data_IF_537044455905
#
_entry.id   IF_537044455905
#
_cell.length_a   1.000
_cell.length_b   1.000
_cell.length_c   1.000
_cell.angle_alpha   90.00
_cell.angle_beta   90.00
_cell.angle_gamma   90.00
#
_symmetry.space_group_name_H-M   'P 1'
#
loop_
_entity.id
_entity.type
_entity.pdbx_description
1 polymer ?
#
# COMPACT_ATOMS: atom_id res chain seq x y z
N UNK A 1 -26.40 31.53 -65.57
CA UNK A 1 -26.87 30.21 -66.14
C UNK A 1 -25.36 29.44 -65.24
N UNK A 2 -25.24 29.23 -64.29
CA UNK A 2 -25.71 27.57 -63.50
C UNK A 2 -24.33 27.04 -64.73
N UNK A 3 -23.18 26.73 -63.95
CA UNK A 3 -23.33 25.62 -62.78
C UNK A 3 -22.52 25.87 -61.70
N UNK A 4 -23.02 24.67 -60.53
CA UNK A 4 -22.71 24.68 -59.30
C UNK A 4 -21.61 22.82 -59.94
N UNK A 5 -20.55 23.44 -58.60
CA UNK A 5 -19.44 22.19 -58.05
C UNK A 5 -19.35 21.80 -56.54
N UNK A 6 -20.35 20.59 -56.03
CA UNK A 6 -20.35 20.28 -54.94
C UNK A 6 -18.72 19.89 -55.07
N UNK A 7 -18.33 19.76 -53.74
CA UNK A 7 -17.21 18.56 -53.25
C UNK A 7 -16.97 18.45 -51.66
N UNK A 8 -17.59 17.28 -51.59
CA UNK A 8 -17.95 16.44 -50.75
C UNK A 8 -16.81 16.35 -49.31
N UNK A 9 -16.97 16.49 -48.46
CA UNK A 9 -16.37 16.75 -47.34
C UNK A 9 -16.37 15.29 -46.66
N UNK A 10 -15.02 14.28 -46.87
CA UNK A 10 -15.47 13.04 -46.66
C UNK A 10 -15.14 12.87 -44.75
N UNK A 11 -15.56 12.84 -43.87
CA UNK A 11 -15.30 12.62 -42.32
C UNK A 11 -15.29 11.24 -42.59
N UNK A 12 -13.62 10.83 -42.08
CA UNK A 12 -13.37 9.99 -41.90
C UNK A 12 -12.92 9.84 -39.96
N UNK A 13 -13.95 9.04 -39.79
CA UNK A 13 -14.61 8.34 -38.17
C UNK A 13 -13.20 7.74 -38.12
N UNK A 14 -11.83 7.76 -37.74
CA UNK A 14 -11.11 6.83 -37.05
C UNK A 14 -12.29 5.60 -36.15
N UNK A 15 -12.61 5.05 -36.59
CA UNK A 15 -12.96 3.46 -35.67
C UNK A 15 -11.75 2.94 -35.39
N UNK A 16 -10.96 2.07 -34.74
CA UNK A 16 -10.11 1.84 -34.41
C UNK A 16 -11.12 0.37 -33.87
N UNK A 17 -10.76 -0.98 -34.35
CA UNK A 17 -11.72 -1.81 -34.08
C UNK A 17 -10.20 -3.10 -33.99
N UNK A 18 -10.14 -3.30 -32.27
CA UNK A 18 -9.31 -4.59 -32.06
C UNK A 18 -10.00 -5.15 -31.23
N UNK A 19 -10.86 -5.88 -31.09
CA UNK A 19 -11.31 -7.31 -30.14
C UNK A 19 -10.74 -7.26 -28.69
N UNK A 20 -11.96 -7.66 -27.95
CA UNK A 20 -12.39 -8.45 -26.98
C UNK A 20 -11.90 -8.45 -25.60
N UNK A 21 -12.05 -8.04 -24.26
CA UNK A 21 -12.98 -7.10 -23.98
C UNK A 21 -12.23 -5.82 -23.39
N UNK A 22 -13.06 -4.69 -23.94
CA UNK A 22 -12.62 -3.39 -23.61
C UNK A 22 -13.14 -2.53 -22.38
N UNK A 23 -13.35 -2.45 -21.20
CA UNK A 23 -13.78 -1.52 -20.65
C UNK A 23 -13.60 -0.27 -21.36
N UNK A 24 -14.90 0.60 -21.00
CA UNK A 24 -15.05 1.93 -21.22
C UNK A 24 -15.23 2.87 -20.56
N UNK A 25 -14.93 4.03 -20.35
CA UNK A 25 -15.40 4.98 -19.74
C UNK A 25 -16.10 5.96 -20.58
N UNK A 26 -18.04 6.56 -19.95
CA UNK A 26 -18.45 7.72 -20.53
C UNK A 26 -18.65 8.18 -19.16
N UNK A 27 -18.74 9.81 -19.61
CA UNK A 27 -19.21 11.23 -18.74
C UNK A 27 -20.56 11.45 -18.95
N UNK A 28 -21.22 11.85 -17.85
CA UNK A 28 -22.00 12.97 -17.88
C UNK A 28 -21.99 14.16 -17.83
N UNK A 29 -22.60 15.42 -18.15
CA UNK A 29 -22.53 16.82 -18.14
C UNK A 29 -22.74 17.20 -16.65
N UNK A 30 -22.07 17.69 -16.22
CA UNK A 30 -22.16 18.06 -14.13
C UNK A 30 -23.23 18.47 -14.66
N UNK A 31 -24.37 18.06 -13.46
CA UNK A 31 -25.78 18.43 -13.39
C UNK A 31 -25.66 19.15 -11.93
N UNK A 32 -26.75 20.23 -11.67
CA UNK A 32 -26.53 20.74 -9.87
C UNK A 32 -27.69 19.62 -9.62
N UNK A 33 -27.37 18.68 -8.14
CA UNK A 33 -27.91 18.08 -7.40
C UNK A 33 -29.30 19.61 -6.56
N UNK A 34 -30.05 18.72 -5.95
CA UNK A 34 -30.93 19.69 -4.91
C UNK A 34 -29.72 20.27 -3.82
N UNK A 35 -29.12 21.82 -4.24
CA UNK A 35 -28.30 21.39 -3.05
C UNK A 35 -27.02 22.80 -3.48
N UNK A 36 -26.23 23.14 -3.18
CA UNK A 36 -25.11 24.21 -3.73
C UNK A 36 -23.76 23.48 -4.55
N UNK A 37 -24.25 21.72 -4.57
CA UNK A 37 -23.00 21.05 -5.32
C UNK A 37 -23.77 20.43 -6.69
N UNK A 38 -22.69 20.81 -7.55
CA UNK A 38 -22.21 19.95 -8.72
C UNK A 38 -22.16 18.59 -8.40
N UNK A 39 -22.72 17.70 -8.96
CA UNK A 39 -22.55 16.33 -9.30
C UNK A 39 -22.43 16.10 -10.52
N UNK A 40 -20.97 15.36 -11.19
CA UNK A 40 -20.60 14.43 -12.19
C UNK A 40 -20.57 12.78 -12.26
N UNK A 41 -21.27 12.39 -12.57
CA UNK A 41 -21.10 11.16 -13.14
C UNK A 41 -20.22 10.16 -14.10
N UNK A 42 -19.42 9.40 -14.33
CA UNK A 42 -18.73 8.59 -14.36
C UNK A 42 -19.71 7.23 -14.74
N UNK A 43 -19.44 6.77 -16.07
CA UNK A 43 -20.34 5.12 -16.08
C UNK A 43 -19.09 4.20 -16.82
N UNK A 44 -18.65 3.67 -16.33
CA UNK A 44 -17.53 2.32 -16.60
C UNK A 44 -18.36 1.01 -16.94
N UNK A 45 -18.33 1.47 -18.57
CA UNK A 45 -19.23 0.20 -18.86
C UNK A 45 -18.30 -1.19 -19.41
N UNK A 46 -18.67 -2.44 -19.43
CA UNK A 46 -17.63 -3.61 -19.74
C UNK A 46 -18.93 -4.08 -20.55
N UNK A 47 -17.81 -5.41 -20.79
CA UNK A 47 -19.30 -6.70 -21.70
C UNK A 47 -19.50 -7.68 -20.74
N UNK A 48 -20.27 -8.40 -20.91
CA UNK A 48 -20.15 -10.33 -20.08
C UNK A 48 -19.44 -10.71 -19.68
N UNK A 49 -18.69 -10.84 -18.40
CA UNK A 49 -17.45 -11.58 -18.27
C UNK A 49 -16.55 -10.39 -17.72
N UNK A 50 -16.29 -9.18 -18.75
CA UNK A 50 -15.23 -7.95 -17.83
C UNK A 50 -15.83 -7.56 -16.43
N UNK A 51 -14.57 -8.10 -15.91
CA UNK A 51 -14.33 -8.04 -14.45
C UNK A 51 -13.56 -6.63 -14.33
N UNK A 52 -13.73 -5.81 -13.16
CA UNK A 52 -13.24 -4.56 -12.98
C UNK A 52 -12.39 -4.97 -11.78
N UNK A 53 -11.05 -5.43 -11.99
CA UNK A 53 -10.08 -5.74 -10.60
C UNK A 53 -9.66 -4.72 -10.19
N UNK A 54 -8.98 -3.64 -11.00
CA UNK A 54 -8.02 -2.55 -10.47
C UNK A 54 -8.92 -1.35 -10.01
N UNK A 55 -8.32 -0.36 -9.34
CA UNK A 55 -8.58 0.89 -9.19
C UNK A 55 -7.27 1.48 -8.46
N UNK A 56 -7.13 2.89 -9.69
CA UNK A 56 -6.44 3.75 -9.18
C UNK A 56 -6.84 4.81 -8.64
N UNK A 57 -7.13 5.81 -7.38
CA UNK A 57 -7.38 7.10 -6.71
C UNK A 57 -6.15 7.77 -7.42
N UNK A 58 -6.15 8.85 -8.27
CA UNK A 58 -5.20 9.90 -8.36
C UNK A 58 -5.50 10.93 -8.48
N UNK A 59 -6.41 11.77 -7.12
CA UNK A 59 -7.42 12.43 -6.78
C UNK A 59 -7.52 12.84 -5.17
N UNK A 60 -7.41 13.94 -5.38
CA UNK A 60 -7.85 14.85 -3.76
C UNK A 60 -8.64 14.61 -3.21
N UNK A 61 -8.59 14.60 -1.49
CA UNK A 61 -10.05 14.63 -0.87
C UNK A 61 -10.30 13.09 -0.36
N UNK A 62 -11.31 12.45 -0.17
CA UNK A 62 -11.88 11.89 0.25
C UNK A 62 -12.90 11.23 -0.69
N UNK A 63 -12.45 9.66 -0.86
CA UNK A 63 -13.16 8.51 -1.53
C UNK A 63 -13.75 7.63 -1.03
N UNK A 64 -14.82 7.13 -1.44
CA UNK A 64 -15.30 6.11 -0.72
C UNK A 64 -15.55 4.95 -1.87
N UNK A 65 -15.27 3.60 -1.53
CA UNK A 65 -15.90 2.58 -2.58
C UNK A 65 -16.69 1.73 -2.09
N UNK A 66 -17.81 1.38 -2.55
CA UNK A 66 -19.05 0.82 -2.42
C UNK A 66 -19.56 -0.24 -3.77
N UNK A 67 -19.82 -1.38 -2.85
CA UNK A 67 -20.54 -2.28 -3.87
C UNK A 67 -21.78 -2.19 -4.36
N UNK A 68 -22.64 -2.30 -5.33
CA UNK A 68 -24.03 -2.54 -5.59
C UNK A 68 -24.48 -3.05 -6.59
N UNK A 69 -24.85 -4.13 -6.30
CA UNK A 69 -25.47 -5.57 -7.38
C UNK A 69 -26.34 -4.65 -8.09
N UNK A 70 -26.93 -3.93 -8.32
CA UNK A 70 -28.61 -3.27 -8.54
C UNK A 70 -27.31 -2.48 -9.96
N UNK A 71 -26.25 -2.07 -10.05
CA UNK A 71 -25.26 -1.42 -10.97
C UNK A 71 -25.32 -2.65 -12.51
N UNK A 72 -25.44 -3.86 -12.06
CA UNK A 72 -25.14 -4.62 -12.71
C UNK A 72 -26.03 -4.97 -13.56
N UNK A 73 -27.19 -4.87 -12.79
CA UNK A 73 -28.48 -5.71 -13.29
C UNK A 73 -29.33 -4.31 -14.53
N UNK A 74 -29.11 -3.08 -14.29
CA UNK A 74 -29.27 -2.17 -15.35
C UNK A 74 -28.87 -2.41 -17.05
N UNK A 75 -27.66 -2.90 -16.98
CA UNK A 75 -27.02 -3.19 -18.64
C UNK A 75 -25.64 -3.55 -17.57
N UNK A 76 -24.43 -4.33 -18.71
CA UNK A 76 -23.15 -4.23 -18.18
C UNK A 76 -22.29 -3.15 -17.97
N UNK A 77 -22.46 -2.35 -16.55
CA UNK A 77 -21.94 -1.76 -15.86
C UNK A 77 -21.07 -2.17 -14.90
N UNK A 78 -19.78 -1.74 -15.64
CA UNK A 78 -18.50 -2.18 -14.18
C UNK A 78 -18.25 -1.13 -13.06
N UNK A 79 -18.42 -0.21 -13.08
CA UNK A 79 -18.71 0.62 -11.72
C UNK A 79 -19.15 2.50 -12.34
N UNK A 80 -20.12 2.79 -11.61
CA UNK A 80 -19.74 4.20 -11.82
C UNK A 80 -19.26 4.91 -10.39
N UNK A 81 -18.35 6.19 -10.90
CA UNK A 81 -17.69 6.88 -10.34
C UNK A 81 -18.60 8.85 -10.31
N UNK A 82 -19.19 9.06 -9.20
CA UNK A 82 -19.79 10.13 -8.66
C UNK A 82 -18.95 11.14 -7.84
N UNK A 83 -18.60 12.25 -8.70
CA UNK A 83 -17.74 13.31 -7.64
C UNK A 83 -19.14 14.66 -7.43
N UNK A 84 -19.06 14.42 -6.32
CA UNK A 84 -19.82 15.93 -5.81
C UNK A 84 -19.19 17.03 -5.43
N UNK A 85 -19.01 18.40 -6.25
CA UNK A 85 -18.16 19.25 -6.02
C UNK A 85 -18.99 20.96 -5.93
N UNK A 86 -18.87 21.87 -4.88
CA UNK A 86 -18.85 23.17 -5.09
C UNK A 86 -18.49 23.84 -6.30
N UNK A 87 -17.44 23.49 -6.88
CA UNK A 87 -17.06 24.26 -7.92
C UNK A 87 -16.94 23.78 -9.40
N UNK A 88 -17.30 24.09 -10.31
CA UNK A 88 -17.30 23.72 -12.02
C UNK A 88 -15.89 23.58 -12.62
N UNK A 89 -15.20 24.38 -12.06
CA UNK A 89 -13.57 24.29 -12.44
C UNK A 89 -13.64 22.42 -11.68
N UNK A 90 -13.49 22.27 -10.59
CA UNK A 90 -13.05 21.05 -9.61
C UNK A 90 -13.56 19.99 -10.84
N UNK A 91 -15.04 20.06 -10.85
CA UNK A 91 -15.66 19.25 -11.56
C UNK A 91 -14.56 18.77 -13.10
N UNK A 92 -14.67 19.76 -13.79
CA UNK A 92 -14.13 19.98 -15.57
C UNK A 92 -12.08 19.62 -15.00
N UNK A 93 -11.55 19.38 -13.86
CA UNK A 93 -10.39 19.19 -13.70
C UNK A 93 -10.29 17.54 -13.50
N UNK A 94 -11.07 16.59 -12.98
CA UNK A 94 -11.20 15.50 -12.75
C UNK A 94 -11.75 14.36 -14.45
N UNK A 95 -10.90 13.66 -14.60
CA UNK A 95 -10.95 12.76 -15.43
C UNK A 95 -11.09 11.06 -15.43
N UNK A 96 -11.97 10.34 -15.91
CA UNK A 96 -11.72 8.83 -15.45
C UNK A 96 -11.51 8.21 -16.67
N UNK A 97 -10.62 7.19 -16.63
CA UNK A 97 -9.87 6.13 -17.89
C UNK A 97 -9.65 4.95 -17.54
N UNK A 98 -10.11 3.94 -18.60
CA UNK A 98 -9.41 2.60 -18.19
C UNK A 98 -8.64 2.33 -18.44
N UNK A 99 -7.53 0.76 -18.12
CA UNK A 99 -7.10 0.90 -18.46
C UNK A 99 -6.71 -0.74 -18.67
N UNK A 100 -5.42 -1.56 -19.04
CA UNK A 100 -5.75 -3.25 -19.23
C UNK A 100 -3.78 -3.35 -18.39
N UNK A 101 -3.67 -2.28 -18.11
CA UNK A 101 -1.69 -2.72 -18.35
C UNK A 101 -1.38 -3.88 -16.91
N UNK A 102 -2.57 -3.38 -15.84
CA UNK A 102 -1.99 -4.16 -14.61
C UNK A 102 -3.07 -4.74 -14.29
N UNK A 103 -4.22 -5.04 -15.19
CA UNK A 103 -5.37 -6.03 -15.17
C UNK A 103 -6.71 -4.46 -15.57
N UNK A 104 -7.87 -5.14 -15.34
CA UNK A 104 -8.81 -4.55 -15.95
C UNK A 104 -9.32 -3.38 -15.24
N UNK A 105 -9.02 -2.53 -15.28
CA UNK A 105 -8.71 -1.35 -14.27
C UNK A 105 -9.48 -0.04 -14.90
N UNK A 106 -9.92 0.78 -13.58
CA UNK A 106 -9.87 2.39 -13.77
C UNK A 106 -8.82 3.07 -13.11
N UNK A 107 -8.87 4.10 -13.33
CA UNK A 107 -8.07 5.43 -13.16
C UNK A 107 -8.56 6.44 -13.00
N UNK A 108 -9.02 7.04 -11.69
CA UNK A 108 -9.43 8.45 -11.52
C UNK A 108 -8.66 9.33 -11.30
N UNK A 109 -7.78 10.36 -11.91
CA UNK A 109 -6.92 11.15 -12.06
C UNK A 109 -7.13 12.41 -12.45
N UNK A 110 -6.53 13.62 -12.42
CA UNK A 110 -6.62 15.13 -12.72
C UNK A 110 -6.08 15.18 -14.39
N UNK A 111 -6.75 15.94 -15.06
CA UNK A 111 -6.46 16.05 -16.66
C UNK A 111 -5.05 16.83 -16.26
N UNK A 112 -4.24 16.62 -17.60
CA UNK A 112 -2.91 17.09 -17.63
C UNK A 112 -3.04 18.60 -18.17
N UNK A 113 -3.21 19.86 -17.38
CA UNK A 113 -3.42 20.97 -17.51
C UNK A 113 -2.67 21.87 -16.32
N UNK A 114 -2.89 23.31 -16.72
CA UNK A 114 -2.27 24.06 -15.48
C UNK A 114 -3.67 24.50 -15.24
N UNK A 115 -4.10 24.21 -13.81
CA UNK A 115 -4.97 24.84 -13.47
C UNK A 115 -4.77 25.10 -11.46
N UNK A 116 -5.57 26.00 -11.12
CA UNK A 116 -5.55 25.83 -9.71
C UNK A 116 -7.41 26.26 -9.12
N UNK A 117 -7.53 25.23 -8.81
CA UNK A 117 -8.96 25.11 -8.09
C UNK A 117 -9.92 24.91 -6.54
N UNK A 118 -10.48 25.73 -6.12
CA UNK A 118 -10.73 25.57 -5.52
C UNK A 118 -12.59 25.16 -5.13
N UNK A 119 -12.80 24.21 -4.02
CA UNK A 119 -13.70 23.90 -3.54
C UNK A 119 -14.28 22.57 -2.71
N UNK A 120 -15.66 22.69 -1.93
CA UNK A 120 -15.91 21.32 -1.52
C UNK A 120 -15.81 20.04 -2.31
N UNK A 121 -15.49 19.00 -2.10
CA UNK A 121 -15.10 17.44 -3.15
C UNK A 121 -15.24 16.29 -2.04
N UNK A 122 -16.24 15.71 -2.40
CA UNK A 122 -16.31 14.25 -1.94
C UNK A 122 -16.60 13.21 -3.66
N UNK A 123 -15.91 11.81 -3.16
CA UNK A 123 -15.81 11.14 -4.33
C UNK A 123 -16.43 10.19 -3.97
N UNK A 124 -17.56 9.42 -4.69
CA UNK A 124 -18.02 8.04 -4.66
C UNK A 124 -17.57 7.09 -5.82
N UNK A 125 -16.93 5.64 -5.48
CA UNK A 125 -16.97 4.75 -6.43
C UNK A 125 -17.95 3.89 -5.93
N UNK A 126 -19.02 3.34 -6.96
CA UNK A 126 -19.60 2.47 -6.52
C UNK A 126 -19.50 1.28 -7.94
N UNK A 127 -18.91 0.19 -7.32
CA UNK A 127 -18.28 -1.54 -8.69
C UNK A 127 -19.86 -2.19 -8.59
N UNK A 128 -19.66 -3.34 -9.41
CA UNK A 128 -20.75 -3.58 -10.09
C UNK A 128 -20.40 -5.40 -9.40
N UNK A 129 -19.07 -5.41 -9.25
CA UNK A 129 -19.40 -7.00 -8.83
C UNK A 129 -18.69 -7.60 -7.61
N UNK A 130 -19.45 -8.10 -7.02
CA UNK A 130 -18.69 -8.36 -5.47
C UNK A 130 -17.62 -9.33 -5.42
N UNK A 131 -16.90 -8.37 -4.43
CA UNK A 131 -15.09 -8.86 -3.93
C UNK A 131 -14.33 -8.92 -5.17
N UNK A 132 -14.45 -8.11 -5.84
CA UNK A 132 -13.69 -8.14 -7.44
C UNK A 132 -12.41 -7.61 -7.44
N UNK A 133 -12.24 -6.55 -6.75
CA UNK A 133 -11.12 -5.52 -6.81
C UNK A 133 -10.01 -6.67 -6.32
N UNK A 134 -8.65 -7.00 -6.63
CA UNK A 134 -7.46 -7.52 -6.62
C UNK A 134 -6.81 -6.39 -6.20
N UNK A 135 -6.92 -5.23 -6.55
CA UNK A 135 -5.75 -3.78 -6.77
C UNK A 135 -6.51 -2.84 -6.51
N UNK A 136 -6.02 -2.22 -5.33
CA UNK A 136 -6.10 -0.88 -4.70
C UNK A 136 -5.31 0.40 -4.65
N UNK A 137 -5.29 1.10 -5.43
CA UNK A 137 -4.01 1.93 -5.53
C UNK A 137 -4.57 3.50 -5.17
N UNK A 138 -3.41 4.28 -4.21
CA UNK A 138 -3.81 5.67 -3.92
C UNK A 138 -3.05 6.53 -3.80
N UNK A 139 -3.13 7.83 -4.88
CA UNK A 139 -2.41 9.01 -4.90
C UNK A 139 -2.65 10.08 -4.41
N UNK A 140 -2.33 10.84 -3.71
CA UNK A 140 -2.70 12.55 -3.76
C UNK A 140 -3.79 12.61 -3.08
N UNK A 141 -4.94 11.01 -2.96
CA UNK A 141 -6.01 11.23 -1.96
C UNK A 141 -6.00 11.74 -0.29
N UNK A 142 -6.50 12.23 0.26
CA UNK A 142 -6.44 12.41 1.62
C UNK A 142 -7.15 11.27 2.33
N UNK A 143 -7.75 10.24 2.01
CA UNK A 143 -8.40 9.04 2.76
C UNK A 143 -9.07 8.01 1.59
N UNK A 144 -9.04 6.91 1.38
CA UNK A 144 -9.99 5.93 0.25
C UNK A 144 -10.28 4.66 1.27
N UNK A 145 -11.44 4.70 1.77
CA UNK A 145 -12.57 4.22 2.27
C UNK A 145 -13.43 2.68 1.07
N UNK A 146 -12.71 1.64 1.49
CA UNK A 146 -13.04 0.92 0.98
C UNK A 146 -14.01 -0.27 1.55
N UNK A 147 -15.47 0.03 1.08
CA UNK A 147 -16.61 -0.79 1.85
C UNK A 147 -16.42 -2.10 1.55
N UNK A 148 -17.14 -2.84 2.41
CA UNK A 148 -18.06 -4.28 2.06
C UNK A 148 -18.35 -4.73 0.76
N UNK A 149 -17.54 -6.16 0.81
CA UNK A 149 -17.65 -6.77 -0.69
C UNK A 149 -17.45 -5.97 -1.75
N UNK A 150 -16.59 -5.02 -1.55
CA UNK A 150 -15.49 -4.60 -2.57
C UNK A 150 -14.35 -5.39 -2.91
N UNK A 151 -13.19 -5.43 -2.08
CA UNK A 151 -12.04 -6.09 -2.42
C UNK A 151 -12.46 -7.53 -2.04
N UNK A 152 -11.22 -8.23 -2.99
CA UNK A 152 -11.49 -9.43 -3.19
C UNK A 152 -11.25 -10.75 -1.69
N UNK A 153 -11.92 -11.76 -1.28
CA UNK A 153 -11.75 -11.95 0.51
C UNK A 153 -12.31 -13.83 0.50
N UNK A 154 -12.67 -14.01 -0.22
CA UNK A 154 -12.74 -15.44 -0.05
C UNK A 154 -12.59 -16.27 -1.38
N UNK A 155 -11.59 -16.08 -2.31
CA UNK A 155 -10.46 -16.65 -3.29
C UNK A 155 -9.20 -17.16 -3.00
N UNK A 156 -8.74 -18.36 -2.54
CA UNK A 156 -7.74 -18.38 -2.04
C UNK A 156 -6.46 -18.68 -3.34
N UNK A 157 -6.88 -18.47 -4.49
CA UNK A 157 -6.38 -18.61 -5.66
C UNK A 157 -5.66 -16.89 -5.85
N UNK A 158 -6.30 -15.93 -5.46
CA UNK A 158 -6.29 -14.76 -5.36
C UNK A 158 -5.73 -13.76 -4.62
N UNK A 159 -4.78 -12.72 -5.19
CA UNK A 159 -4.35 -11.65 -4.29
C UNK A 159 -5.00 -10.67 -4.26
N UNK A 160 -4.40 -9.77 -3.31
CA UNK A 160 -5.41 -8.30 -3.00
C UNK A 160 -3.65 -7.69 -2.98
N UNK A 161 -3.51 -6.56 -3.47
CA UNK A 161 -2.73 -5.69 -3.46
C UNK A 161 -3.34 -4.29 -2.95
N UNK A 162 -2.68 -3.48 -2.29
CA UNK A 162 -3.12 -2.07 -1.46
C UNK A 162 -1.76 -1.61 -1.41
N UNK A 163 -1.93 -0.01 -2.34
CA UNK A 163 -0.79 0.70 -2.90
C UNK A 163 -1.20 1.95 -2.21
N UNK A 164 -0.16 2.79 -1.34
CA UNK A 164 -0.52 4.17 -1.22
C UNK A 164 0.80 4.82 -1.73
N UNK A 165 1.04 5.89 -2.18
CA UNK A 165 2.04 7.39 -1.97
C UNK A 165 1.39 8.76 -1.77
N UNK A 166 2.60 9.00 -1.37
CA UNK A 166 2.45 10.44 -0.87
C UNK A 166 1.82 10.84 0.36
N UNK A 167 0.91 11.06 0.73
CA UNK A 167 0.08 11.01 1.99
C UNK A 167 -1.15 10.68 2.21
N UNK A 168 -1.51 9.64 1.30
CA UNK A 168 -2.72 8.79 0.83
C UNK A 168 -2.99 7.90 2.35
N UNK A 169 -4.31 7.67 2.57
CA UNK A 169 -4.55 7.09 3.65
C UNK A 169 -5.31 6.27 2.82
N UNK A 170 -5.17 4.69 3.21
CA UNK A 170 -6.60 3.22 2.47
C UNK A 170 -6.66 2.82 3.93
N UNK A 171 -8.34 2.82 3.61
CA UNK A 171 -8.97 2.00 4.91
C UNK A 171 -9.78 0.72 4.54
N UNK A 172 -9.46 -0.78 4.93
CA UNK A 172 -10.09 -1.66 4.50
C UNK A 172 -10.32 -2.48 5.31
N UNK A 173 -11.73 -2.90 4.69
CA UNK A 173 -12.51 -4.08 5.71
C UNK A 173 -12.93 -3.30 7.49
N UNK A 174 -13.73 -4.84 8.44
CA UNK A 174 -14.16 -4.53 9.61
C UNK A 174 -13.44 -5.53 10.26
N UNK A 175 -13.47 -5.57 11.90
CA UNK A 175 -13.10 -5.88 12.39
C UNK A 175 -13.91 -7.34 13.07
N UNK A 176 -14.78 -7.22 12.49
CA UNK A 176 -16.69 -7.80 12.85
C UNK A 176 -16.95 -8.45 11.64
N UNK A 177 -17.17 -8.19 10.44
CA UNK A 177 -17.64 -8.78 9.90
C UNK A 177 -16.82 -9.31 8.68
N UNK A 178 -15.54 -8.99 8.36
CA UNK A 178 -15.01 -9.65 7.24
C UNK A 178 -13.65 -11.02 7.34
N UNK A 179 -13.79 -11.93 6.67
CA UNK A 179 -12.91 -12.71 6.54
C UNK A 179 -12.39 -12.94 5.44
N UNK A 180 -10.75 -12.84 5.24
CA UNK A 180 -9.98 -12.80 4.10
C UNK A 180 -9.66 -14.91 4.24
N UNK A 181 -10.07 -14.92 3.07
CA UNK A 181 -9.26 -16.49 2.88
C UNK A 181 -8.28 -16.24 1.24
N UNK A 182 -7.46 -15.36 1.30
CA UNK A 182 -6.79 -15.47 0.41
C UNK A 182 -5.13 -16.38 -0.64
N UNK A 183 -4.40 -15.96 -1.53
CA UNK A 183 -3.12 -16.39 -2.07
C UNK A 183 -2.35 -15.39 -1.22
N UNK A 184 -2.07 -14.19 -1.33
CA UNK A 184 -1.40 -13.35 -1.12
C UNK A 184 -2.35 -11.85 -0.94
N UNK A 185 -2.24 -11.31 0.36
CA UNK A 185 -2.04 -9.92 0.80
C UNK A 185 -1.16 -8.83 1.00
N UNK A 186 -0.78 -8.20 -0.35
CA UNK A 186 0.05 -7.28 -0.40
C UNK A 186 0.10 -5.48 0.24
N UNK A 187 0.64 -5.16 0.64
CA UNK A 187 0.77 -4.13 2.04
C UNK A 187 1.73 -2.89 1.11
N UNK A 188 1.92 -2.16 0.26
CA UNK A 188 2.90 -1.75 -0.37
C UNK A 188 2.54 0.70 -0.29
N UNK A 189 3.51 0.86 1.03
CA UNK A 189 3.10 2.85 0.76
C UNK A 189 3.94 3.05 0.60
N UNK A 190 4.22 4.19 0.07
CA UNK A 190 5.90 4.83 -0.37
C UNK A 190 5.13 6.51 0.29
N UNK A 191 6.22 7.46 1.59
CA UNK A 191 6.08 8.74 1.50
C UNK A 191 4.91 8.97 2.57
N UNK A 192 4.08 9.12 3.50
CA UNK A 192 3.84 9.77 4.28
C UNK A 192 2.12 9.05 5.15
N UNK A 193 1.35 7.96 3.71
CA UNK A 193 -0.06 7.80 4.08
C UNK A 193 -0.07 6.58 4.97
N UNK A 194 -0.93 6.08 5.46
CA UNK A 194 -1.51 4.95 6.10
C UNK A 194 -2.61 4.03 5.52
N UNK A 195 -1.72 2.89 5.70
CA UNK A 195 -2.67 1.48 4.81
C UNK A 195 -3.48 1.14 6.82
N UNK A 196 -4.50 0.57 6.34
CA UNK A 196 -5.13 0.20 7.83
C UNK A 196 -6.10 -1.36 7.31
N UNK A 197 -5.73 -1.91 7.85
CA UNK A 197 -6.25 -3.29 6.78
C UNK A 197 -6.89 -4.31 8.32
N UNK A 198 -8.57 -4.02 8.88
CA UNK A 198 -8.97 -5.28 9.51
C UNK A 198 -9.71 -5.94 8.97
N UNK A 199 -10.08 -7.13 9.97
CA UNK A 199 -10.61 -8.55 9.57
C UNK A 199 -11.46 -8.88 10.74
N UNK A 200 -12.01 -9.99 10.96
CA UNK A 200 -12.13 -10.87 11.97
C UNK A 200 -11.40 -11.85 11.99
N UNK A 201 -10.52 -12.61 10.88
CA UNK A 201 -9.72 -13.21 10.68
C UNK A 201 -9.12 -12.78 9.28
N UNK A 202 -7.50 -13.37 9.27
CA UNK A 202 -6.89 -13.23 8.12
C UNK A 202 -6.76 -15.04 7.80
N UNK A 203 -6.28 -15.42 6.34
CA UNK A 203 -5.84 -16.60 6.42
C UNK A 203 -4.95 -16.18 4.90
N UNK A 204 -3.92 -16.44 4.59
CA UNK A 204 -3.38 -16.43 3.12
C UNK A 204 -2.00 -16.83 3.20
N UNK A 205 -1.24 -17.71 2.27
CA UNK A 205 0.47 -18.04 2.01
C UNK A 205 0.89 -17.24 2.34
N UNK A 206 0.82 -15.58 2.14
CA UNK A 206 1.66 -14.99 1.87
C UNK A 206 0.86 -13.42 2.31
N UNK A 207 1.54 -12.64 3.67
CA UNK A 207 1.17 -11.23 3.87
C UNK A 207 2.26 -10.80 3.57
N UNK A 208 2.85 -9.80 2.97
CA UNK A 208 4.09 -8.89 2.63
C UNK A 208 3.51 -7.46 2.50
N UNK A 209 4.23 -6.75 3.71
CA UNK A 209 4.10 -5.36 3.81
C UNK A 209 5.49 -4.52 3.77
N UNK A 210 5.48 -3.49 2.46
CA UNK A 210 6.37 -2.69 2.25
C UNK A 210 6.16 -1.70 2.20
N UNK A 211 7.12 -0.73 3.28
CA UNK A 211 6.84 0.56 3.23
C UNK A 211 8.19 1.08 3.16
N UNK A 212 7.98 2.55 2.88
CA UNK A 212 9.14 3.72 2.63
C UNK A 212 8.56 5.08 3.30
N UNK A 213 9.56 5.65 3.52
CA UNK A 213 9.64 6.84 4.12
C UNK A 213 8.82 6.47 5.49
N UNK A 214 7.69 7.67 6.16
CA UNK A 214 7.59 7.74 7.00
C UNK A 214 6.34 6.76 7.30
N UNK A 215 5.78 6.19 6.37
CA UNK A 215 4.25 5.41 6.27
C UNK A 215 4.30 4.62 6.99
N UNK A 216 3.04 3.77 7.39
CA UNK A 216 2.32 3.30 8.10
C UNK A 216 1.25 2.29 8.10
N UNK A 217 1.52 0.95 8.05
CA UNK A 217 1.04 0.09 8.46
C UNK A 217 0.36 -0.93 9.41
N UNK A 218 -1.46 -0.83 9.37
CA UNK A 218 -1.84 -1.91 10.57
C UNK A 218 -2.75 -2.61 10.10
N UNK A 219 -2.21 -3.84 10.37
CA UNK A 219 -3.25 -4.89 10.18
C UNK A 219 -3.68 -5.49 11.13
N UNK A 220 -4.81 -5.51 11.81
CA UNK A 220 -5.44 -6.59 12.84
C UNK A 220 -6.66 -7.46 12.37
N UNK A 221 -6.78 -8.28 13.20
CA UNK A 221 -7.84 -9.28 13.13
C UNK A 221 -8.41 -9.58 14.37
N UNK A 222 -9.21 -9.89 14.80
CA UNK A 222 -9.85 -10.04 15.81
C UNK A 222 -9.62 -11.22 16.05
N UNK A 223 -10.10 -12.14 15.41
CA UNK A 223 -9.54 -13.46 16.19
C UNK A 223 -8.02 -14.31 15.86
N UNK A 224 -8.01 -14.17 14.28
CA UNK A 224 -6.46 -15.35 13.98
C UNK A 224 -6.03 -14.50 12.89
N UNK A 225 -4.78 -14.85 12.70
CA UNK A 225 -3.97 -14.48 11.55
C UNK A 225 -3.24 -16.27 11.01
N UNK A 226 -3.67 -16.46 10.05
CA UNK A 226 -2.63 -17.92 9.55
C UNK A 226 -1.88 -17.42 8.05
N UNK A 227 -0.77 -18.09 8.41
CA UNK A 227 -0.07 -17.84 7.24
C UNK A 227 1.25 -18.93 6.92
N UNK A 228 1.34 -19.01 5.61
CA UNK A 228 2.71 -19.68 5.72
C UNK A 228 3.75 -18.62 5.42
N UNK A 229 3.85 -17.32 5.31
CA UNK A 229 5.20 -16.56 5.59
C UNK A 229 4.15 -15.17 5.28
N UNK A 230 5.25 -14.12 6.50
CA UNK A 230 4.07 -12.64 6.78
C UNK A 230 5.73 -12.12 6.38
N UNK A 231 5.78 -11.29 5.57
CA UNK A 231 6.94 -10.44 5.00
C UNK A 231 6.86 -8.87 6.11
N UNK A 232 8.04 -8.49 6.93
CA UNK A 232 7.54 -6.80 6.86
C UNK A 232 8.73 -5.97 6.61
N UNK A 233 8.88 -4.98 5.33
CA UNK A 233 9.75 -4.34 5.30
C UNK A 233 9.42 -3.22 5.40
N UNK A 234 10.95 -2.55 5.64
CA UNK A 234 10.38 -1.37 6.29
C UNK A 234 11.89 -0.38 5.28
N UNK A 235 12.11 0.90 4.58
CA UNK A 235 13.26 1.64 4.58
C UNK A 235 12.69 3.52 4.98
N UNK A 236 13.34 3.56 6.00
CA UNK A 236 12.83 5.40 6.61
C UNK A 236 12.57 4.75 8.18
N UNK A 237 11.63 5.69 8.06
CA UNK A 237 10.93 5.42 9.87
C UNK A 237 9.86 5.37 10.15
N UNK A 238 9.03 4.46 8.93
CA UNK A 238 8.18 3.72 8.89
C UNK A 238 7.19 2.64 9.99
N UNK A 239 6.28 2.36 10.03
CA UNK A 239 5.98 1.82 10.99
C UNK A 239 4.54 0.54 11.16
N UNK A 240 4.98 -0.54 11.22
CA UNK A 240 4.26 -1.79 11.07
C UNK A 240 3.70 -2.09 12.29
N UNK A 241 2.23 -2.60 12.16
CA UNK A 241 1.50 -2.97 13.93
C UNK A 241 0.55 -4.24 13.10
N UNK A 242 0.91 -5.47 13.74
CA UNK A 242 0.44 -6.57 13.03
C UNK A 242 -0.39 -6.85 14.98
N UNK A 243 -1.53 -6.68 14.91
CA UNK A 243 -2.45 -7.68 15.84
C UNK A 243 -3.67 -8.30 15.78
N UNK A 244 -3.71 -9.90 16.76
CA UNK A 244 -4.94 -10.24 16.65
C UNK A 244 -5.04 -11.23 17.48
N UNK A 245 -5.88 -12.10 18.18
CA UNK A 245 -6.12 -13.15 19.36
C UNK A 245 -4.87 -13.97 18.91
N UNK A 246 -4.55 -14.61 17.60
CA UNK A 246 -3.66 -15.42 17.68
C UNK A 246 -3.14 -15.78 15.99
N UNK A 247 -1.47 -15.18 16.17
CA UNK A 247 -0.84 -15.48 15.05
C UNK A 247 -0.12 -16.63 14.59
N UNK A 248 0.06 -17.28 13.80
CA UNK A 248 0.24 -18.69 13.52
C UNK A 248 0.83 -18.66 12.15
N UNK A 249 2.05 -18.69 12.04
CA UNK A 249 3.34 -18.23 10.58
C UNK A 249 3.84 -19.75 10.74
N UNK A 250 4.48 -19.88 9.16
CA UNK A 250 5.53 -20.86 9.05
C UNK A 250 6.98 -20.19 9.25
N UNK A 251 6.89 -18.83 8.53
CA UNK A 251 7.94 -18.37 8.52
C UNK A 251 7.71 -16.62 8.88
N UNK A 252 8.29 -15.98 9.56
CA UNK A 252 8.39 -14.64 10.28
C UNK A 252 9.35 -13.86 9.43
N UNK A 253 9.15 -13.18 8.52
CA UNK A 253 10.49 -12.09 7.94
C UNK A 253 10.21 -10.67 7.81
N UNK A 254 11.50 -9.93 8.72
CA UNK A 254 11.41 -8.07 9.38
C UNK A 254 12.72 -7.87 8.54
N UNK A 255 12.69 -7.01 7.72
CA UNK A 255 14.09 -5.91 6.74
C UNK A 255 13.54 -4.90 7.12
N UNK A 256 14.41 -3.74 7.85
CA UNK A 256 14.48 -2.58 7.80
C UNK A 256 15.46 -2.15 8.21
N UNK A 257 15.60 -1.04 7.34
CA UNK A 257 16.80 0.01 6.82
C UNK A 257 16.63 1.13 7.22
N UNK A 258 16.94 2.41 8.15
CA UNK A 258 16.56 3.59 9.03
C UNK A 258 16.16 2.77 10.67
N UNK A 259 15.09 3.66 10.78
CA UNK A 259 14.39 3.63 12.20
C UNK A 259 13.33 3.33 12.13
N UNK A 260 12.86 2.71 11.38
CA UNK A 260 11.67 1.97 11.07
C UNK A 260 11.50 1.21 12.27
N UNK A 261 10.03 1.07 12.43
CA UNK A 261 9.75 -0.28 13.79
C UNK A 261 8.55 -1.20 13.03
N UNK A 262 8.69 -2.56 13.85
CA UNK A 262 7.72 -3.47 13.32
C UNK A 262 7.31 -4.05 15.04
N UNK A 263 6.07 -4.01 15.18
CA UNK A 263 5.48 -4.82 16.05
C UNK A 263 3.71 -5.78 16.40
N UNK A 264 4.50 -6.75 16.63
CA UNK A 264 3.70 -8.43 16.85
C UNK A 264 3.54 -8.56 17.99
N UNK A 265 2.34 -7.64 18.31
CA UNK A 265 1.73 -7.53 19.80
C UNK A 265 0.96 -8.77 19.97
N UNK A 266 0.54 -9.39 19.27
CA UNK A 266 0.26 -10.53 19.54
C UNK A 266 0.70 -11.69 19.74
N UNK A 267 -0.42 -13.00 21.25
CA UNK A 267 0.22 -13.91 21.11
C UNK A 267 0.18 -15.20 19.86
N UNK A 268 1.37 -15.68 19.72
CA UNK A 268 1.83 -16.36 18.33
C UNK A 268 2.28 -17.78 18.17
N UNK A 269 2.32 -18.44 17.25
CA UNK A 269 3.55 -19.16 17.35
C UNK A 269 4.01 -19.03 15.44
N UNK A 270 5.56 -19.90 15.62
CA UNK A 270 6.12 -19.36 14.36
C UNK A 270 7.40 -20.63 14.22
N UNK A 271 7.34 -21.47 13.33
CA UNK A 271 8.88 -22.05 12.59
C UNK A 271 9.51 -21.72 13.10
N UNK A 272 10.39 -20.58 11.84
CA UNK A 272 11.44 -19.76 11.70
C UNK A 272 11.15 -18.24 11.50
N UNK A 273 11.70 -17.32 12.04
CA UNK A 273 11.93 -15.78 12.20
C UNK A 273 13.53 -15.64 11.59
N UNK A 274 13.17 -14.43 10.58
CA UNK A 274 14.20 -13.62 9.94
C UNK A 274 14.40 -12.28 10.61
N UNK A 275 14.72 -11.49 11.01
CA UNK A 275 15.09 -10.46 11.66
C UNK A 275 16.60 -9.52 11.17
N UNK A 276 16.53 -9.07 9.77
CA UNK A 276 17.51 -7.77 9.47
C UNK A 276 17.40 -6.30 9.84
N UNK A 277 18.08 -5.56 10.56
CA UNK A 277 18.15 -4.28 10.96
C UNK A 277 19.72 -3.95 10.29
N UNK A 278 19.39 -2.61 9.69
CA UNK A 278 20.35 -1.79 9.22
C UNK A 278 19.95 -0.57 9.79
N UNK A 279 21.05 0.24 10.57
CA UNK A 279 20.69 1.42 11.35
C UNK A 279 20.01 1.21 12.89
N UNK A 280 18.85 2.04 13.17
CA UNK A 280 18.52 2.24 14.36
C UNK A 280 16.99 1.58 14.72
N UNK A 281 17.05 0.63 13.43
CA UNK A 281 15.49 -0.34 13.56
C UNK A 281 14.95 -0.64 14.50
N UNK A 282 13.92 -1.20 15.02
CA UNK A 282 13.56 -2.41 15.97
C UNK A 282 12.63 -3.23 15.72
N UNK A 283 12.61 -4.07 16.27
CA UNK A 283 11.52 -5.27 15.57
C UNK A 283 11.01 -5.84 17.36
N UNK A 284 9.60 -6.13 17.42
CA UNK A 284 9.21 -6.01 18.79
C UNK A 284 8.27 -7.64 18.38
N UNK A 285 8.60 -8.84 18.40
CA UNK A 285 8.31 -9.85 18.09
C UNK A 285 8.13 -10.71 19.08
N UNK A 286 8.69 -10.63 20.96
CA UNK A 286 8.44 -11.06 21.69
C UNK A 286 7.66 -12.39 22.30
N UNK A 287 5.94 -11.49 21.75
CA UNK A 287 4.93 -12.15 21.65
C UNK A 287 4.63 -13.21 20.80
N UNK A 288 5.41 -13.75 20.21
CA UNK A 288 5.66 -14.55 19.44
C UNK A 288 6.03 -16.14 19.14
N UNK A 289 6.08 -17.36 19.65
CA UNK A 289 7.01 -18.26 19.99
C UNK A 289 6.99 -18.75 18.99
N UNK A 290 8.51 -17.93 18.16
CA UNK A 290 9.19 -18.92 17.00
C UNK A 290 10.31 -20.24 17.55
N UNK A 291 10.01 -21.92 17.38
CA UNK A 291 11.25 -22.60 16.92
C UNK A 291 12.63 -21.89 17.16
N UNK A 292 13.06 -21.21 15.48
CA UNK A 292 14.38 -20.97 14.90
C UNK A 292 14.18 -19.47 15.17
N UNK A 293 14.97 -18.89 15.43
CA UNK A 293 15.46 -17.03 15.09
C UNK A 293 16.77 -16.93 15.02
N UNK A 294 16.63 -16.22 13.50
CA UNK A 294 18.19 -15.39 13.23
C UNK A 294 17.78 -14.07 13.10
N UNK A 295 18.83 -13.21 13.52
CA UNK A 295 18.44 -11.64 13.86
C UNK A 295 20.14 -11.52 13.65
N UNK A 296 20.33 -10.45 12.50
CA UNK A 296 21.00 -10.25 11.82
C UNK A 296 20.96 -8.38 12.08
N UNK A 297 22.10 -8.13 12.12
CA UNK A 297 22.54 -6.29 12.92
C UNK A 297 23.89 -5.63 12.01
N UNK A 298 22.86 -4.70 11.51
CA UNK A 298 24.30 -3.67 11.14
C UNK A 298 23.78 -2.53 11.62
N UNK A 299 24.39 -1.59 12.53
CA UNK A 299 23.92 -0.83 13.35
C UNK A 299 23.99 -1.32 15.31
N UNK A 300 22.76 -0.10 15.44
CA UNK A 300 22.13 -0.03 16.63
C UNK A 300 20.74 -0.69 17.23
N UNK A 301 20.34 -1.36 15.76
CA UNK A 301 19.16 -1.93 15.61
C UNK A 301 18.97 -2.70 16.84
N UNK A 302 17.46 -3.08 17.31
CA UNK A 302 17.12 -3.77 18.67
C UNK A 302 15.97 -4.42 18.36
N UNK A 303 16.11 -5.67 18.41
CA UNK A 303 14.98 -7.49 18.16
C UNK A 303 14.92 -7.44 19.72
N UNK A 304 13.55 -7.89 19.97
CA UNK A 304 12.58 -8.61 21.09
C UNK A 304 12.00 -9.71 20.45
N UNK A 305 13.01 -11.08 21.30
CA UNK A 305 12.30 -12.22 19.89
C UNK A 305 11.93 -12.92 21.61
N UNK A 306 11.17 -14.26 20.55
CA UNK A 306 10.95 -15.88 21.80
C UNK A 306 11.30 -16.96 20.84
N UNK A 307 12.03 -17.23 21.45
CA UNK A 307 12.59 -18.22 20.31
C UNK A 307 12.65 -19.86 21.65
N UNK A 308 12.97 -21.15 21.24
CA UNK A 308 12.72 -22.19 22.39
C UNK A 308 13.70 -22.63 21.60
N UNK A 309 14.26 -23.38 20.39
CA UNK A 309 15.16 -24.48 20.04
C UNK A 309 16.78 -23.21 19.86
N UNK A 310 16.82 -22.69 18.30
CA UNK A 310 18.19 -22.20 18.46
C UNK A 310 17.72 -20.65 18.01
N UNK A 311 18.47 -19.42 18.40
CA UNK A 311 18.59 -18.09 18.31
C UNK A 311 19.55 -17.62 17.90
N UNK A 312 20.16 -17.20 16.83
CA UNK A 312 21.70 -17.11 16.21
C UNK A 312 21.35 -15.32 15.81
N UNK A 313 22.48 -15.04 16.41
CA UNK A 313 22.60 -13.69 16.33
C UNK A 313 24.01 -13.26 15.74
N UNK A 314 24.10 -12.18 14.67
CA UNK A 314 25.15 -11.29 14.30
C UNK A 314 25.12 -10.02 14.16
N UNK A 315 26.75 -9.61 14.54
CA UNK A 315 26.63 -7.86 14.45
C UNK A 315 26.72 -7.64 15.91
N UNK A 316 26.48 -6.02 15.70
CA UNK A 316 26.32 -5.12 16.57
C UNK A 316 25.36 -4.75 17.54
N UNK A 317 23.87 -4.73 17.18
CA UNK A 317 22.93 -4.12 17.63
C UNK A 317 22.25 -5.15 18.60
N UNK A 318 21.37 -5.30 19.64
CA UNK A 318 20.66 -5.73 20.95
C UNK A 318 19.69 -6.46 20.34
N UNK A 319 19.99 -8.11 20.78
CA UNK A 319 19.02 -8.41 20.80
C UNK A 319 18.78 -9.10 22.38
N UNK A 320 17.07 -9.35 22.54
CA UNK A 320 16.78 -10.12 23.83
C UNK A 320 15.89 -11.06 23.62
N UNK A 321 15.98 -12.41 24.16
CA UNK A 321 14.92 -13.01 24.52
C UNK A 321 13.71 -12.90 25.41
N UNK A 322 12.78 -13.21 25.56
CA UNK A 322 11.54 -13.22 26.31
C UNK A 322 11.36 -14.62 27.05
N UNK A 323 10.81 -14.93 28.41
CA UNK A 323 10.20 -16.12 29.05
C UNK A 323 11.82 -16.80 29.13
N UNK A 324 11.64 -18.31 28.79
CA UNK A 324 12.68 -19.15 28.97
C UNK A 324 13.80 -19.24 27.97
N UNK A 325 14.85 -19.35 28.29
CA UNK A 325 16.37 -19.18 27.35
C UNK A 325 16.20 -20.29 26.34
N UNK A 326 16.48 -19.73 25.00
CA UNK A 326 16.43 -21.32 23.83
C UNK A 326 17.62 -22.09 24.35
N UNK A 327 17.14 -23.23 23.61
CA UNK A 327 17.94 -24.17 24.17
C UNK A 327 19.44 -23.91 23.11
N UNK A 328 19.96 -23.24 22.54
CA UNK A 328 20.56 -22.91 21.78
C UNK A 328 20.86 -21.14 21.21
N UNK A 329 22.18 -20.73 21.85
CA UNK A 329 22.46 -19.07 21.58
C UNK A 329 23.73 -19.61 20.74
N UNK A 330 23.39 -19.01 19.76
CA UNK A 330 24.22 -18.78 18.58
C UNK A 330 24.72 -17.13 18.98
N UNK A 331 25.74 -16.26 19.03
CA UNK A 331 25.66 -14.94 18.79
C UNK A 331 27.41 -14.64 18.20
N UNK A 332 27.71 -13.42 17.35
CA UNK A 332 28.67 -13.71 16.63
C UNK A 332 28.70 -12.06 16.79
N UNK A 333 29.34 -11.16 17.80
CA UNK A 333 29.85 -10.13 17.42
C UNK A 333 31.30 -9.36 16.48
N UNK A 334 31.25 -8.42 16.01
CA UNK A 334 32.62 -8.36 15.49
C UNK A 334 33.26 -7.17 16.41
N UNK A 335 32.24 -6.49 17.25
CA UNK A 335 32.82 -5.62 17.59
C UNK A 335 32.56 -5.25 19.38
N UNK A 336 32.07 -6.84 19.53
CA UNK A 336 31.94 -6.84 21.31
C UNK A 336 32.88 -8.24 21.77
N UNK A 337 33.32 -8.37 22.89
CA UNK A 337 33.78 -9.75 23.73
C UNK A 337 32.52 -10.23 24.24
N UNK A 338 31.76 -9.75 24.48
CA UNK A 338 30.38 -10.04 25.11
C UNK A 338 29.11 -10.22 24.01
N UNK A 339 28.15 -11.51 24.22
CA UNK A 339 27.32 -12.01 23.40
C UNK A 339 26.36 -10.74 23.33
N UNK A 340 25.98 -10.51 22.14
CA UNK A 340 24.92 -9.25 21.83
C UNK A 340 23.16 -9.58 22.06
N UNK A 341 23.33 -10.64 22.80
CA UNK A 341 22.42 -11.76 23.21
C UNK A 341 22.05 -11.45 24.94
N UNK A 342 20.77 -11.30 25.08
CA UNK A 342 20.20 -10.68 26.53
C UNK A 342 18.92 -11.62 27.27
N UNK A 343 19.04 -11.91 27.95
CA UNK A 343 17.15 -12.05 28.62
C UNK A 343 16.52 -10.89 28.78
N UNK A 344 14.93 -10.07 28.27
CA UNK A 344 14.85 -9.05 28.71
C UNK A 344 14.22 -9.02 29.81
N UNK A 345 13.84 -8.02 30.82
CA UNK A 345 13.51 -7.73 31.70
C UNK A 345 11.83 -7.92 31.69
N UNK A 346 11.39 -7.56 30.74
CA UNK A 346 9.77 -7.66 30.72
C UNK A 346 9.85 -7.88 28.62
N UNK A 347 8.87 -8.51 28.59
CA UNK A 347 7.89 -8.66 27.03
C UNK A 347 7.90 -7.04 26.53
N UNK A 348 8.37 -6.58 25.52
CA UNK A 348 8.06 -4.94 25.26
C UNK A 348 6.92 -5.37 23.57
N UNK A 349 6.23 -4.56 23.60
CA UNK A 349 5.47 -4.55 22.54
C UNK A 349 4.62 -3.07 22.20
N UNK A 350 4.75 -2.68 20.75
CA UNK A 350 3.49 -1.60 20.77
C UNK A 350 2.16 -2.13 20.03
N UNK A 351 1.18 -1.85 20.51
CA UNK A 351 -0.24 -1.71 20.04
C UNK A 351 -0.25 -0.50 18.94
N UNK A 352 -1.41 -0.42 18.39
CA UNK A 352 -1.99 1.28 18.07
C UNK A 352 -3.81 0.86 17.64
N UNK A 353 -4.28 1.32 18.18
CA UNK A 353 -5.35 1.64 17.68
C UNK A 353 -6.17 2.03 16.52
N UNK A 354 -7.14 1.16 16.08
CA UNK A 354 -7.66 1.62 14.25
C UNK A 354 -8.10 3.14 14.65
N UNK A 355 -8.00 3.65 13.58
CA UNK A 355 -8.47 5.23 13.06
C UNK A 355 -9.55 4.62 12.69
N UNK A 356 -10.54 5.47 13.54
CA UNK A 356 -12.04 5.90 12.86
C UNK A 356 -11.63 6.52 11.17
N UNK A 357 -12.41 5.66 9.88
CA UNK A 357 -12.09 5.90 8.76
C UNK A 357 -13.05 7.48 8.52
N UNK A 358 -12.31 8.40 7.64
CA UNK A 358 -13.34 10.05 7.23
C UNK A 358 -14.61 9.47 7.12
N UNK A 359 -15.84 10.88 7.67
CA UNK A 359 -16.89 10.92 7.59
C UNK A 359 -17.04 11.20 6.38
N UNK A 360 -18.14 11.05 5.50
CA UNK A 360 -18.44 11.28 3.80
C UNK A 360 -19.12 12.59 3.51
N UNK A 361 -18.55 13.57 4.48
CA UNK A 361 -18.58 14.93 4.37
C UNK A 361 -17.97 15.53 3.28
N UNK A 362 -18.44 16.04 2.59
CA UNK A 362 -17.49 17.41 1.33
C UNK A 362 -16.30 17.90 2.50
N UNK A 363 -15.19 18.03 1.81
CA UNK A 363 -13.83 18.63 2.02
C UNK A 363 -13.77 19.89 1.64
N UNK A 364 -13.03 21.17 2.01
CA UNK A 364 -12.35 22.32 1.39
C UNK A 364 -11.17 21.93 1.15
N UNK A 365 -10.52 21.83 -0.55
CA UNK A 365 -9.97 21.97 -0.85
C UNK A 365 -9.18 22.69 -2.05
N UNK A 366 -7.81 23.18 -1.75
CA UNK A 366 -7.40 23.80 -3.02
C UNK A 366 -6.09 22.87 -3.64
N UNK A 367 -6.79 22.56 -5.01
CA UNK A 367 -5.53 21.70 -5.61
C UNK A 367 -4.89 22.34 -7.40
N UNK A 368 -4.05 22.33 -7.03
CA UNK A 368 -2.91 23.40 -7.99
C UNK A 368 -2.55 22.08 -8.80
N UNK A 369 -2.75 22.12 -9.96
CA UNK A 369 -1.96 20.94 -10.77
C UNK A 369 -1.47 21.87 -12.10
N UNK A 370 0.11 21.39 -12.46
CA UNK A 370 0.75 21.55 -13.18
C UNK A 370 0.89 20.93 -14.35
N UNK A 371 1.24 21.00 -15.73
CA UNK A 371 0.85 20.19 -16.67
C UNK A 371 2.25 19.39 -16.86
N UNK A 372 2.33 18.17 -17.14
CA UNK A 372 4.18 17.45 -17.12
C UNK A 372 3.98 17.41 -19.25
N UNK A 373 5.39 17.74 -19.35
CA UNK A 373 5.70 17.79 -20.52
C UNK A 373 5.64 16.06 -21.33
N UNK A 374 5.44 15.36 -20.36
CA UNK A 374 5.90 13.94 -21.08
C UNK A 374 4.68 13.08 -20.73
N UNK A 375 3.78 12.07 -20.77
CA UNK A 375 2.81 11.35 -20.13
C UNK A 375 1.48 12.32 -19.56
N UNK A 376 0.51 11.41 -19.25
CA UNK A 376 -0.56 12.29 -18.96
C UNK A 376 -1.18 12.07 -17.07
N UNK A 377 0.44 11.99 -16.96
CA UNK A 377 0.23 12.42 -14.86
C UNK A 377 0.36 13.89 -14.73
N UNK A 378 0.13 14.76 -14.62
CA UNK A 378 0.49 15.93 -14.26
C UNK A 378 1.46 16.20 -12.36
N UNK A 379 2.03 17.16 -12.62
CA UNK A 379 2.36 17.40 -10.79
C UNK A 379 1.29 17.96 -10.47
N UNK A 380 0.89 17.46 -9.23
CA UNK A 380 -0.02 17.72 -8.12
C UNK A 380 0.12 18.34 -6.58
N UNK A 381 -0.56 19.47 -6.41
CA UNK A 381 -0.22 19.92 -4.58
C UNK A 381 -1.60 20.42 -4.66
N UNK A 382 -1.49 19.99 -3.31
CA UNK A 382 -3.06 19.93 -2.64
C UNK A 382 -3.02 20.63 -1.00
N UNK A 383 -3.73 21.63 -0.99
CA UNK A 383 -3.62 22.44 0.44
C UNK A 383 -5.37 22.29 0.83
N UNK A 384 -5.55 21.88 1.97
CA UNK A 384 -6.65 21.63 3.01
C UNK A 384 -6.78 23.28 3.82
N UNK A 385 -7.82 23.87 3.70
CA UNK A 385 -8.36 25.00 4.59
C UNK A 385 -8.18 25.15 5.67
N UNK A 386 -7.79 26.42 6.31
CA UNK A 386 -7.30 27.02 7.46
C UNK A 386 -6.21 25.79 8.59
N UNK A 387 -5.33 25.92 8.21
CA UNK A 387 -3.91 25.73 9.33
C UNK A 387 -3.07 24.76 8.74
N UNK A 388 -1.81 25.95 7.68
CA UNK A 388 -0.42 25.20 7.21
C UNK A 388 -0.52 24.77 6.18
N UNK A 389 0.39 25.04 5.46
CA UNK A 389 0.56 24.66 3.81
C UNK A 389 1.85 23.80 3.93
N UNK A 390 1.78 22.58 3.62
CA UNK A 390 3.08 22.08 3.05
C UNK A 390 3.37 22.68 1.84
N UNK A 391 4.52 23.05 1.62
CA UNK A 391 5.08 23.29 0.67
C UNK A 391 6.41 22.57 0.21
N UNK A 392 6.22 22.49 -0.83
CA UNK A 392 7.00 21.73 -2.05
C UNK A 392 7.65 22.63 -3.10
N UNK A 393 8.08 23.78 -3.14
CA UNK A 393 8.23 24.35 -4.44
C UNK A 393 10.46 24.42 -4.97
N UNK A 394 10.69 23.32 -5.51
CA UNK A 394 12.18 23.59 -5.86
C UNK A 394 12.22 24.53 -6.68
N UNK A 395 13.11 25.65 -6.05
CA UNK A 395 14.06 26.46 -6.13
C UNK A 395 14.43 27.61 -5.39
N UNK A 396 15.31 27.89 -4.37
CA UNK A 396 14.95 28.56 -3.07
C UNK A 396 15.72 30.36 -4.03
N UNK A 397 15.42 31.25 -3.13
CA UNK A 397 15.90 31.66 -1.26
C UNK A 397 14.44 32.99 -1.12
N UNK A 398 13.79 32.14 0.24
CA UNK A 398 15.29 33.45 1.81
C UNK A 398 14.88 32.14 3.22
N UNK A 399 16.14 32.27 3.73
CA UNK A 399 16.45 31.77 4.41
C UNK A 399 15.65 32.67 5.78
N UNK A 400 15.13 31.98 6.98
CA UNK A 400 15.59 30.35 7.92
C UNK A 400 14.64 29.70 8.55
N UNK A 401 15.07 28.45 8.88
CA UNK A 401 16.28 27.95 8.81
C UNK A 401 16.63 26.14 8.22
N UNK A 402 17.81 26.24 7.72
CA UNK A 402 18.17 24.81 6.91
C UNK A 402 17.67 23.63 6.96
N UNK A 403 17.22 23.43 5.79
CA UNK A 403 17.16 22.14 5.05
C UNK A 403 18.63 21.21 4.79
N UNK A 404 18.32 20.30 4.90
CA UNK A 404 19.59 19.56 4.23
C UNK A 404 19.15 18.44 3.09
N UNK A 405 19.14 19.37 1.94
CA UNK A 405 19.72 18.33 0.49
C UNK A 405 18.91 17.43 0.22
N UNK A 406 17.75 17.67 -0.82
CA UNK A 406 16.95 16.88 -1.57
C UNK A 406 17.93 16.65 -3.20
N UNK A 407 18.29 15.57 -3.75
CA UNK A 407 18.90 15.31 -4.98
C UNK A 407 17.50 14.58 -5.78
N UNK A 408 16.68 14.97 -6.47
CA UNK A 408 15.49 14.43 -7.09
C UNK A 408 16.39 13.74 -8.29
N UNK A 409 15.46 12.53 -8.39
CA UNK A 409 15.57 11.92 -9.65
C UNK A 409 14.27 10.86 -9.73
N UNK A 410 13.14 11.23 -10.18
CA UNK A 410 12.18 10.28 -10.74
C UNK A 410 12.65 9.06 -11.37
N UNK A 411 12.00 7.99 -11.25
CA UNK A 411 11.85 7.22 -12.70
C UNK A 411 10.93 5.86 -11.89
N UNK A 412 9.87 5.44 -11.89
CA UNK A 412 8.94 3.99 -11.96
C UNK A 412 10.25 3.55 -11.83
N UNK A 413 10.56 2.69 -10.75
CA UNK A 413 11.11 1.51 -10.29
C UNK A 413 11.70 1.11 -9.34
N UNK A 414 10.67 0.98 -8.08
CA UNK A 414 11.53 1.17 -6.81
C UNK A 414 11.13 -0.29 -6.34
N UNK A 415 9.88 -0.91 -7.25
CA UNK A 415 9.55 -2.22 -7.17
C UNK A 415 10.67 -3.63 -7.11
N UNK A 416 11.34 -3.44 -8.16
CA UNK A 416 12.84 -4.21 -8.73
C UNK A 416 13.56 -4.46 -7.14
N UNK A 417 13.64 -3.42 -5.91
CA UNK A 417 14.91 -3.62 -5.28
C UNK A 417 14.02 -4.79 -4.13
N UNK A 418 13.24 -5.32 -4.05
CA UNK A 418 12.22 -6.15 -3.06
C UNK A 418 12.62 -7.54 -3.70
N UNK A 419 12.49 -8.20 -4.92
CA UNK A 419 13.03 -9.06 -5.42
C UNK A 419 14.15 -9.21 -5.26
N UNK A 420 14.92 -8.34 -5.94
CA UNK A 420 16.52 -8.27 -5.81
C UNK A 420 16.97 -8.46 -4.31
N UNK A 421 16.29 -7.80 -3.64
CA UNK A 421 17.04 -7.93 -1.92
C UNK A 421 17.03 -9.53 -1.39
N UNK A 422 15.66 -10.10 -1.96
CA UNK A 422 15.23 -11.53 -1.48
C UNK A 422 16.05 -12.57 -2.03
N UNK A 423 16.53 -11.86 -3.82
CA UNK A 423 17.17 -12.48 -4.20
C UNK A 423 19.30 -12.43 -3.75
N UNK A 424 19.50 -11.27 -3.72
CA UNK A 424 20.65 -10.82 -3.41
C UNK A 424 20.90 -11.80 -1.94
N UNK A 425 20.08 -11.76 -0.92
CA UNK A 425 19.99 -12.54 0.21
C UNK A 425 20.41 -13.84 0.15
N UNK A 426 19.44 -14.53 -0.79
CA UNK A 426 19.54 -16.01 -1.09
C UNK A 426 20.69 -16.78 -1.88
N UNK A 427 20.80 -15.66 -2.36
CA UNK A 427 22.60 -15.63 -3.43
C UNK A 427 23.93 -15.71 -2.24
N UNK A 428 23.44 -14.78 -0.99
CA UNK A 428 25.06 -14.40 -0.36
C UNK A 428 24.66 -15.70 0.73
N UNK A 429 23.36 -16.17 1.20
CA UNK A 429 22.92 -17.27 1.91
C UNK A 429 23.86 -18.74 1.21
N UNK A 430 23.33 -18.93 0.08
CA UNK A 430 24.11 -20.05 -0.83
C UNK A 430 25.51 -20.05 -0.89
N UNK A 431 26.10 -19.01 -1.10
CA UNK A 431 27.35 -18.89 -0.98
C UNK A 431 28.05 -18.85 0.51
N UNK A 432 27.24 -18.43 1.37
CA UNK A 432 27.84 -19.22 2.75
C UNK A 432 27.98 -20.38 2.83
N UNK A 433 26.93 -21.34 2.47
CA UNK A 433 26.80 -22.76 2.74
C UNK A 433 27.72 -23.31 1.77
N UNK A 434 28.54 -22.68 0.91
CA UNK A 434 29.00 -23.53 0.06
C UNK A 434 30.98 -23.11 0.89
N UNK A 435 30.79 -22.70 0.96
CA UNK A 435 32.38 -21.61 1.79
C UNK A 435 32.51 -22.34 3.29
N UNK A 436 31.04 -22.62 4.15
CA UNK A 436 31.43 -23.59 4.90
C UNK A 436 31.64 -25.19 5.03
N UNK A 437 31.07 -25.56 3.26
CA UNK A 437 31.43 -27.25 3.37
C UNK A 437 32.98 -26.82 2.58
N UNK A 438 33.43 -26.11 2.06
CA UNK A 438 34.95 -25.98 1.63
C UNK A 438 35.89 -26.03 2.89
N UNK A 439 35.62 -25.37 3.91
CA UNK A 439 35.78 -25.97 4.94
C UNK A 439 35.94 -27.45 6.08
N UNK A 440 35.29 -28.21 5.53
CA UNK A 440 34.28 -29.34 5.43
C UNK A 440 35.71 -29.79 4.79
N UNK A 441 36.62 -29.90 4.47
CA UNK A 441 37.50 -31.21 3.76
C UNK A 441 37.61 -32.57 4.54
N UNK A 442 37.23 -33.88 4.20
CA UNK A 442 37.41 -35.31 5.30
C UNK A 442 39.01 -34.92 5.47
N UNK A 443 39.01 -35.05 6.87
CA UNK A 443 40.37 -35.82 6.84
C UNK A 443 41.13 -37.29 6.37
N UNK A 444 41.83 -36.67 5.40
CA UNK A 444 42.33 -38.03 5.04
C UNK A 444 43.21 -38.92 5.93
#
# INVERSE_FOLDING_TARGET
MKYSSLTTALAIALSQSVVDGALSATSADAAHTNGPFLEKIWTVHGESGDILDDLKVQVAGNVFVDYDASLAAGGAVAAQVIMRSSSPDFVGLVDVTVHDADGNGVRIHYKNTNARVVGDVVMQIIVSDRNALSSVSAAHADSVVVGEDVVVSNDPSASLEIETSGEADIYVGSLTQDHFSLKSINIASSGDGHVQFLASSIQADTISVSLSGDSKAIITATDRITVNSMVSAISGDGKIFVETANLQSQKLSAHLSGDGKVSYSSAGSCVDQTIHLSGDASVYAGSIICKNSMVATSGDGKAIVQTTDTLTSVGGGSVKYVNAAPHRIVSSSIFRKHSNVKPAKKNKFKTRRPSIPPSRAPTELTVVVKAAWFGNSPHVSVYSGIGSSIIIDGTGFAVTGIPAYHHGAGLFGVFIVMAGIAVVAAIAFKFRERKVREQYAPLA
#
